data_IF_363130251841
#
_entry.id   IF_363130251841
#
_cell.length_a   1.000
_cell.length_b   1.000
_cell.length_c   1.000
_cell.angle_alpha   90.00
_cell.angle_beta   90.00
_cell.angle_gamma   90.00
#
_symmetry.space_group_name_H-M   'P 1'
#
loop_
_entity.id
_entity.type
_entity.pdbx_description
1 polymer ?
#
# COMPACT_ATOMS: atom_id res chain seq x y z
N UNK A 1 3.97 -36.32 -2.81
CA UNK A 1 4.46 -35.78 -1.57
C UNK A 1 4.96 -34.43 -1.54
N UNK A 2 6.18 -34.52 -2.27
CA UNK A 2 6.89 -33.11 -2.19
C UNK A 2 6.44 -31.91 -2.72
N UNK A 3 5.97 -31.91 -3.93
CA UNK A 3 4.72 -31.16 -4.84
C UNK A 3 4.15 -30.49 -4.03
N UNK A 4 2.96 -30.78 -2.61
CA UNK A 4 2.12 -31.17 -1.98
C UNK A 4 2.35 -29.82 -1.02
N UNK A 5 4.08 -29.99 -0.61
CA UNK A 5 4.50 -29.48 0.54
C UNK A 5 4.98 -28.32 -0.13
N UNK A 6 5.59 -28.02 -1.36
CA UNK A 6 6.00 -26.78 -1.91
C UNK A 6 4.91 -25.68 -2.23
N UNK A 7 3.87 -26.17 -2.66
CA UNK A 7 2.49 -25.54 -3.09
C UNK A 7 1.66 -24.98 -1.15
N UNK A 8 1.88 -25.84 -0.54
CA UNK A 8 1.72 -25.22 0.58
C UNK A 8 2.56 -24.33 1.80
N UNK A 9 3.81 -24.49 1.27
CA UNK A 9 4.82 -23.46 1.48
C UNK A 9 4.61 -22.26 0.77
N UNK A 10 4.35 -22.58 -0.75
CA UNK A 10 4.34 -20.73 -1.10
C UNK A 10 2.73 -20.30 -0.72
N UNK A 11 1.92 -21.25 -1.10
CA UNK A 11 0.68 -20.44 -0.17
C UNK A 11 1.03 -19.68 1.04
N UNK A 12 1.82 -20.38 1.85
CA UNK A 12 2.08 -19.47 3.42
C UNK A 12 3.16 -18.32 3.00
N UNK A 13 3.75 -18.08 2.27
CA UNK A 13 4.47 -16.93 1.92
C UNK A 13 3.81 -15.87 0.94
N UNK A 14 2.72 -16.05 0.09
CA UNK A 14 1.84 -15.50 -0.60
C UNK A 14 1.24 -14.33 0.90
N UNK A 15 0.60 -14.93 1.83
CA UNK A 15 -0.17 -14.60 2.76
C UNK A 15 0.70 -14.09 3.46
N UNK A 16 1.47 -14.13 3.96
CA UNK A 16 2.49 -13.44 4.73
C UNK A 16 3.07 -12.08 3.78
N UNK A 17 3.25 -12.06 2.15
CA UNK A 17 3.13 -10.61 1.46
C UNK A 17 1.97 -9.81 1.73
N UNK A 18 1.05 -10.39 1.84
CA UNK A 18 -0.01 -9.50 1.93
C UNK A 18 -0.44 -8.88 3.73
N UNK A 19 0.19 -9.55 4.69
CA UNK A 19 0.12 -8.96 5.95
C UNK A 19 0.95 -8.01 5.80
N UNK A 20 2.28 -8.13 5.36
CA UNK A 20 3.12 -6.78 5.18
C UNK A 20 2.60 -5.78 4.61
N UNK A 21 2.04 -6.22 3.14
CA UNK A 21 1.26 -5.34 2.58
C UNK A 21 0.27 -4.22 3.36
N UNK A 22 -0.73 -4.63 4.62
CA UNK A 22 -1.43 -4.44 4.98
C UNK A 22 -0.59 -3.53 6.31
N UNK A 23 0.21 -3.75 7.00
CA UNK A 23 0.75 -2.86 7.59
C UNK A 23 1.97 -2.19 6.91
N UNK A 24 2.16 -2.41 5.83
CA UNK A 24 2.41 -1.25 5.28
C UNK A 24 1.94 0.31 4.65
N UNK A 25 0.73 -0.29 4.50
CA UNK A 25 -0.59 0.89 4.44
C UNK A 25 -0.92 1.46 5.72
N UNK A 26 -0.58 0.85 6.74
CA UNK A 26 -1.08 1.70 8.01
C UNK A 26 0.00 2.29 8.80
N UNK A 27 1.07 2.38 8.73
CA UNK A 27 2.20 3.01 8.37
C UNK A 27 2.15 3.96 7.42
N UNK A 28 2.28 3.76 6.34
CA UNK A 28 2.06 5.12 5.40
C UNK A 28 1.26 5.87 5.63
N UNK A 29 0.00 5.51 6.11
CA UNK A 29 -1.62 6.78 6.25
C UNK A 29 -1.16 7.37 7.80
N UNK A 30 -0.65 6.17 8.48
CA UNK A 30 0.18 7.30 10.00
C UNK A 30 0.64 8.66 9.69
N UNK A 31 1.64 8.03 8.71
CA UNK A 31 2.78 8.87 8.49
C UNK A 31 2.58 10.08 7.64
N UNK A 32 1.32 9.86 7.10
CA UNK A 32 0.55 11.30 6.14
C UNK A 32 -0.18 11.93 7.09
N UNK A 33 -0.63 11.32 8.14
CA UNK A 33 -2.07 11.97 9.21
C UNK A 33 -0.84 13.04 10.41
N UNK A 34 0.58 12.46 10.59
CA UNK A 34 1.61 13.12 11.12
C UNK A 34 1.94 14.19 10.07
N UNK A 35 2.29 14.08 9.01
CA UNK A 35 3.01 14.72 7.80
C UNK A 35 1.65 16.24 7.61
N UNK A 36 0.51 15.53 7.97
CA UNK A 36 -0.41 16.96 7.76
C UNK A 36 -0.27 17.69 9.12
N UNK A 37 0.08 17.16 10.17
CA UNK A 37 0.47 17.77 11.83
C UNK A 37 1.37 18.41 11.72
N UNK A 38 2.73 18.15 10.86
CA UNK A 38 3.78 18.69 11.20
C UNK A 38 3.77 20.34 10.16
N UNK A 39 3.13 20.69 10.02
CA UNK A 39 2.90 22.03 9.55
C UNK A 39 4.28 22.58 8.18
N UNK A 40 4.63 21.29 7.74
CA UNK A 40 5.36 21.63 6.31
C UNK A 40 6.36 21.21 7.10
N UNK A 41 6.87 20.19 8.33
CA UNK A 41 7.88 20.05 8.89
C UNK A 41 8.47 21.12 9.77
N UNK A 42 7.64 21.98 9.92
CA UNK A 42 8.00 22.82 11.66
C UNK A 42 7.59 22.24 12.93
N UNK A 43 6.88 20.97 13.20
CA UNK A 43 6.61 20.94 14.56
C UNK A 43 7.45 20.01 14.69
N UNK A 44 8.64 19.24 15.42
CA UNK A 44 9.70 18.36 15.23
C UNK A 44 8.50 17.48 15.97
N UNK A 45 7.67 16.76 16.66
CA UNK A 45 7.72 15.42 17.15
C UNK A 45 7.04 14.78 16.30
N UNK A 46 5.96 15.85 15.18
CA UNK A 46 4.63 14.44 14.17
C UNK A 46 5.97 14.69 13.06
N UNK A 47 7.09 15.73 12.71
CA UNK A 47 8.28 15.21 11.84
C UNK A 47 8.96 14.00 11.40
N UNK A 48 9.20 13.63 13.05
CA UNK A 48 9.63 12.29 13.21
C UNK A 48 8.86 11.31 13.26
N UNK A 49 7.83 11.38 13.28
CA UNK A 49 6.45 10.40 13.12
C UNK A 49 6.28 10.22 11.70
N UNK A 50 6.56 11.17 10.58
CA UNK A 50 6.08 11.33 9.62
C UNK A 50 8.01 10.05 9.10
N UNK A 51 8.85 10.30 9.39
CA UNK A 51 10.44 9.86 9.15
C UNK A 51 10.20 8.75 9.37
N UNK A 52 9.68 8.05 10.35
CA UNK A 52 9.79 6.56 11.05
C UNK A 52 8.62 5.98 10.17
N UNK A 53 7.30 6.75 10.19
CA UNK A 53 5.99 5.84 9.72
C UNK A 53 6.38 5.62 8.20
N UNK A 54 6.71 6.50 7.34
CA UNK A 54 7.13 5.97 6.03
C UNK A 54 8.31 5.38 5.70
N UNK A 55 9.59 5.47 6.79
CA UNK A 55 9.96 4.36 6.67
C UNK A 55 10.24 3.15 7.07
N UNK A 56 9.18 2.43 7.92
CA UNK A 56 8.63 1.61 8.25
C UNK A 56 7.70 0.81 7.27
N UNK A 57 6.72 1.84 6.35
CA UNK A 57 6.18 1.17 5.51
C UNK A 57 6.92 0.70 4.58
N UNK A 58 7.74 1.62 3.80
CA UNK A 58 8.69 1.52 3.17
C UNK A 58 9.61 -0.29 2.92
N UNK A 59 9.95 -0.55 4.26
CA UNK A 59 10.64 -1.35 4.35
C UNK A 59 9.50 -2.42 4.53
N UNK A 60 8.22 -2.15 4.65
CA UNK A 60 7.45 -3.26 4.95
C UNK A 60 7.11 -4.09 3.66
N UNK A 61 6.76 -2.89 2.66
CA UNK A 61 6.15 -3.05 0.80
C UNK A 61 7.57 -3.39 0.64
N UNK A 62 8.70 -3.41 0.72
CA UNK A 62 10.25 -4.28 0.40
C UNK A 62 9.91 -5.82 0.79
N UNK A 63 9.61 -6.23 1.70
CA UNK A 63 9.30 -7.07 2.26
C UNK A 63 8.21 -8.03 1.70
N UNK A 64 6.94 -7.10 1.06
CA UNK A 64 5.94 -7.93 1.10
C UNK A 64 6.23 -8.60 -1.04
N UNK A 65 7.20 -7.16 -1.62
CA UNK A 65 7.66 -7.81 -2.70
C UNK A 65 8.57 -8.74 -3.13
N UNK A 66 9.09 -9.55 -2.02
CA UNK A 66 9.18 -10.89 -2.14
C UNK A 66 8.27 -11.99 -2.91
N UNK A 67 7.40 -12.02 -2.67
CA UNK A 67 5.59 -12.46 -2.88
C UNK A 67 4.91 -12.11 -3.71
N UNK A 68 4.70 -11.08 -3.86
CA UNK A 68 3.68 -9.99 -4.66
C UNK A 68 4.41 -9.12 -5.86
N UNK A 69 4.18 -9.03 -7.10
CA UNK A 69 4.44 -8.80 -8.14
C UNK A 69 4.81 -7.01 -8.13
N UNK A 70 5.52 -6.35 -8.39
CA UNK A 70 5.69 -4.82 -8.10
C UNK A 70 4.31 -4.01 -8.17
N UNK A 71 4.46 -4.33 -9.57
CA UNK A 71 2.83 -3.52 -10.04
C UNK A 71 1.80 -3.95 -9.19
N UNK A 72 1.30 -4.78 -8.58
CA UNK A 72 0.67 -5.59 -7.92
C UNK A 72 0.24 -5.21 -6.53
N UNK A 73 1.80 -5.07 -5.84
CA UNK A 73 2.39 -4.47 -4.80
C UNK A 73 2.05 -3.07 -4.48
N UNK A 74 2.43 -2.42 -5.61
CA UNK A 74 2.49 -0.68 -5.83
C UNK A 74 0.75 -0.22 -5.92
N UNK A 75 0.42 -0.80 -6.70
CA UNK A 75 -1.00 -1.08 -7.26
C UNK A 75 -2.04 -0.56 -6.15
N UNK A 76 -1.84 -1.71 -5.38
CA UNK A 76 -2.55 -1.97 -3.71
C UNK A 76 -1.99 -1.13 -2.56
N UNK A 77 -1.09 -0.77 -2.50
CA UNK A 77 0.03 0.20 -1.42
C UNK A 77 -0.94 1.73 -1.59
N UNK A 78 -0.46 2.53 -3.05
CA UNK A 78 -0.70 3.46 -3.11
C UNK A 78 -2.32 3.32 -3.14
N UNK A 79 -3.49 2.83 -4.02
CA UNK A 79 -4.79 3.09 -4.28
C UNK A 79 -5.38 3.48 -2.47
N UNK A 80 -5.16 2.12 -2.29
CA UNK A 80 -6.03 1.64 -0.52
C UNK A 80 -5.45 2.73 0.03
N UNK A 81 -3.37 3.46 0.48
CA UNK A 81 -3.75 4.51 0.82
C UNK A 81 -3.93 5.47 0.96
N UNK A 82 -3.98 5.92 -0.57
CA UNK A 82 -5.03 7.25 -0.91
C UNK A 82 -6.27 7.19 -0.13
N UNK A 83 -7.22 6.31 -0.83
CA UNK A 83 -8.27 6.06 -0.25
C UNK A 83 -8.61 6.44 1.19
N UNK A 84 -7.47 5.36 2.39
CA UNK A 84 -7.36 5.19 3.27
C UNK A 84 -7.02 7.05 3.94
N UNK A 85 -6.22 7.61 3.23
CA UNK A 85 -5.88 8.80 3.73
C UNK A 85 -6.97 9.86 3.75
N UNK A 86 -7.05 9.30 2.50
CA UNK A 86 -8.98 10.81 1.81
C UNK A 86 -9.62 10.66 3.03
N UNK A 87 -10.31 9.46 3.59
CA UNK A 87 -11.61 8.97 4.80
C UNK A 87 -10.92 9.58 5.89
N UNK A 88 -9.47 9.65 6.50
CA UNK A 88 -9.42 10.04 7.65
C UNK A 88 -9.00 11.63 7.53
N UNK A 89 -8.71 12.09 6.27
CA UNK A 89 -9.03 13.60 5.97
C UNK A 89 -10.15 14.04 6.60
N UNK A 90 -11.06 13.42 5.73
CA UNK A 90 -12.72 13.90 6.46
C UNK A 90 -12.94 13.43 7.92
N UNK A 91 -12.66 12.28 8.46
CA UNK A 91 -13.57 12.25 9.92
C UNK A 91 -12.50 12.92 10.74
N UNK A 92 -11.11 13.03 10.67
CA UNK A 92 -10.24 13.80 11.78
C UNK A 92 -10.17 15.26 11.46
N UNK A 93 -9.88 15.28 10.04
CA UNK A 93 -9.98 17.12 10.09
C UNK A 93 -10.91 17.80 9.36
N UNK A 94 -11.89 16.87 9.05
CA UNK A 94 -13.18 17.77 8.56
C UNK A 94 -12.76 18.14 6.93
N UNK A 95 -12.23 17.49 6.62
CA UNK A 95 -11.66 17.82 5.13
C UNK A 95 -13.58 17.63 4.26
N UNK A 96 -13.42 18.79 3.33
CA UNK A 96 -14.77 18.92 2.75
C UNK A 96 -15.17 17.33 1.94
N UNK A 97 -15.85 16.53 2.56
CA UNK A 97 -16.35 15.33 1.46
C UNK A 97 -17.26 15.75 0.53
N UNK A 98 -17.01 15.76 -0.88
CA UNK A 98 -18.00 15.83 -2.05
C UNK A 98 -18.25 14.80 -2.98
N UNK A 99 -19.20 14.65 -3.66
CA UNK A 99 -19.12 13.60 -4.61
C UNK A 99 -18.26 13.36 -5.72
N UNK A 100 -17.78 14.21 -6.14
CA UNK A 100 -16.64 13.90 -7.03
C UNK A 100 -14.94 13.15 -5.84
N UNK A 101 -15.09 13.01 -4.84
CA UNK A 101 -14.01 12.58 -3.75
C UNK A 101 -14.91 11.15 -4.13
N UNK A 102 -16.35 11.02 -3.75
CA UNK A 102 -16.39 9.66 -3.42
C UNK A 102 -16.10 9.21 -4.98
N UNK A 103 -16.65 9.20 -6.21
CA UNK A 103 -16.46 8.59 -7.40
C UNK A 103 -14.37 8.63 -7.47
N UNK A 104 -13.85 9.46 -7.16
CA UNK A 104 -12.60 9.21 -7.52
C UNK A 104 -12.14 8.13 -6.30
N UNK A 105 -12.74 7.61 -5.04
CA UNK A 105 -11.94 7.03 -4.25
C UNK A 105 -12.81 5.60 -5.22
N UNK A 106 -14.19 5.56 -5.25
CA UNK A 106 -14.53 4.43 -6.23
C UNK A 106 -13.72 3.69 -7.04
N UNK A 107 -13.37 4.94 -8.30
CA UNK A 107 -12.13 4.47 -9.17
C UNK A 107 -11.30 4.16 -9.32
N UNK A 108 -10.23 4.70 -8.10
CA UNK A 108 -8.89 4.13 -7.51
C UNK A 108 -9.50 2.84 -6.52
N UNK A 109 -10.05 2.61 -6.05
CA UNK A 109 -10.33 0.81 -5.48
C UNK A 109 -10.71 0.21 -7.40
N UNK A 110 -11.49 0.69 -8.03
CA UNK A 110 -12.38 -0.26 -8.83
C UNK A 110 -10.57 -0.49 -9.66
N UNK A 111 -9.62 0.58 -10.04
CA UNK A 111 -8.60 0.15 -10.83
C UNK A 111 -7.35 -0.50 -10.05
N UNK A 112 -7.64 -0.61 -8.89
CA UNK A 112 -6.85 -1.40 -8.08
C UNK A 112 -7.44 -3.06 -8.03
N UNK A 113 -8.51 -3.21 -7.88
CA UNK A 113 -9.36 -4.57 -8.21
C UNK A 113 -9.75 -4.92 -9.72
N UNK A 114 -9.06 -3.93 -10.43
CA UNK A 114 -8.76 -4.50 -11.76
C UNK A 114 -7.56 -5.21 -11.94
N UNK A 115 -6.87 -4.35 -11.71
CA UNK A 115 -5.11 -4.77 -11.74
C UNK A 115 -5.32 -5.98 -10.72
N UNK A 116 -5.59 -6.49 -9.96
CA UNK A 116 -5.33 -7.92 -9.05
C UNK A 116 -6.21 -8.79 -9.63
N UNK A 117 -7.72 -8.55 -10.59
CA UNK A 117 -8.38 -9.56 -11.34
C UNK A 117 -7.13 -10.20 -12.90
N UNK A 118 -6.87 -9.05 -13.13
CA UNK A 118 -5.36 -8.98 -14.66
C UNK A 118 -4.72 -10.08 -14.21
N UNK A 119 -4.56 -10.92 -14.62
CA UNK A 119 -3.58 -12.57 -14.58
C UNK A 119 -2.26 -12.15 -16.07
N UNK A 120 -2.03 -10.68 -15.72
CA UNK A 120 -1.22 -10.55 -17.00
C UNK A 120 -0.11 -11.52 -16.50
N UNK A 121 0.55 -12.76 -17.68
CA UNK A 121 1.79 -12.99 -17.18
C UNK A 121 3.20 -12.20 -17.93
N UNK A 122 3.70 -11.93 -16.16
CA UNK A 122 4.95 -11.03 -16.09
C UNK A 122 5.60 -12.10 -17.45
N UNK A 123 5.84 -10.77 -18.45
CA UNK A 123 6.80 -11.79 -19.48
C UNK A 123 7.96 -11.51 -18.77
N UNK A 124 8.90 -12.54 -18.22
CA UNK A 124 10.41 -12.30 -17.88
C UNK A 124 11.02 -11.98 -19.24
N UNK A 125 11.21 -10.27 -19.39
CA UNK A 125 12.39 -9.98 -20.04
C UNK A 125 13.77 -10.20 -19.42
N UNK A 126 14.21 -11.64 -19.93
CA UNK A 126 15.35 -12.24 -19.96
C UNK A 126 16.30 -10.87 -20.37
N UNK A 127 17.07 -10.57 -19.48
CA UNK A 127 18.45 -9.71 -19.43
C UNK A 127 19.22 -10.34 -21.29
N UNK A 128 19.23 -9.94 -22.13
CA UNK A 128 19.79 -9.71 -23.32
C UNK A 128 21.01 -8.83 -23.31
N UNK A 129 21.88 -8.86 -22.48
CA UNK A 129 23.38 -8.59 -22.83
C UNK A 129 24.27 -10.47 -22.21
#
# INVERSE_FOLDING_TARGET
MLQKAELIKKGRLKMKGYVYLGFSIIGEVFATAMLKMSEGFTVLLPTIGVIIGYALSFYLISLSLKTIPLSLAYAVWSGVGTALTALIGVVVWNDPFNMQMLCAIILIIGGVALLNSSKHPQTKKEPSI
#
